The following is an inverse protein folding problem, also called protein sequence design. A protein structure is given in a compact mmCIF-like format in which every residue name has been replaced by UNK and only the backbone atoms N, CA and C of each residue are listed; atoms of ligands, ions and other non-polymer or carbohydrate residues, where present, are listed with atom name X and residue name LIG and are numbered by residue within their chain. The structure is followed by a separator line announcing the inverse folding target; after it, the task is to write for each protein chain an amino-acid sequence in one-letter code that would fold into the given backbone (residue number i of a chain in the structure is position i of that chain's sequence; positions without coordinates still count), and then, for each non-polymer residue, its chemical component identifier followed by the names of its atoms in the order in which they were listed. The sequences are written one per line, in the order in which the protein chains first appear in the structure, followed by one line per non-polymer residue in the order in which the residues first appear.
data_IF_614718632690
#
_entry.id   IF_614718632690
#
_cell.length_a   1.000
_cell.length_b   1.000
_cell.length_c   1.000
_cell.angle_alpha   90.00
_cell.angle_beta   90.00
_cell.angle_gamma   90.00
#
_symmetry.space_group_name_H-M   'P 1'
#
loop_
_entity.id
_entity.type
_entity.pdbx_description
1 polymer ?
#
# COMPACT_ATOMS: atom_id res chain seq x y z
N UNK A 1 9.14 19.79 -7.11
CA UNK A 1 8.56 20.93 -5.81
C UNK A 1 9.20 20.96 -4.47
N UNK A 2 9.23 20.32 -4.15
CA UNK A 2 10.09 20.44 -3.21
C UNK A 2 11.59 21.10 -3.12
N UNK A 3 12.81 20.60 -4.29
CA UNK A 3 13.80 20.86 -4.84
C UNK A 3 13.44 22.18 -5.18
N UNK A 4 12.76 22.89 -5.64
CA UNK A 4 12.53 24.26 -6.15
C UNK A 4 11.70 25.21 -5.12
N UNK A 5 11.44 24.32 -4.14
CA UNK A 5 11.27 25.15 -2.69
C UNK A 5 12.45 25.33 -1.55
N UNK A 6 13.49 24.70 -2.38
CA UNK A 6 14.79 24.77 -1.21
C UNK A 6 15.57 25.56 -2.32
N UNK A 7 15.62 25.57 -3.29
CA UNK A 7 16.42 26.26 -4.30
C UNK A 7 15.71 27.92 -4.39
N UNK A 8 14.77 27.90 -3.80
CA UNK A 8 14.10 29.12 -3.67
C UNK A 8 13.83 30.24 -2.48
N UNK A 9 14.83 31.15 -2.41
CA UNK A 9 14.12 31.94 -0.74
C UNK A 9 13.17 32.55 -0.71
N UNK A 10 12.04 32.66 -2.06
CA UNK A 10 11.22 33.10 -1.67
C UNK A 10 9.97 32.17 -2.85
N UNK A 11 8.97 31.59 -2.18
CA UNK A 11 7.60 31.12 -3.02
C UNK A 11 6.71 31.82 -3.28
N UNK A 12 6.11 31.68 -4.44
CA UNK A 12 3.89 32.40 -4.61
C UNK A 12 3.31 32.15 -3.50
N UNK A 13 2.42 32.20 -3.05
CA UNK A 13 1.60 31.74 -1.93
C UNK A 13 0.63 30.82 -2.82
N UNK A 14 0.33 30.89 -4.25
CA UNK A 14 0.06 29.67 -5.08
C UNK A 14 0.75 28.12 -4.99
N UNK A 15 2.46 28.74 -5.33
CA UNK A 15 3.30 27.50 -5.35
C UNK A 15 3.41 26.66 -3.74
N UNK A 16 3.53 27.96 -3.06
CA UNK A 16 3.50 27.17 -1.51
C UNK A 16 2.24 26.64 -1.02
N UNK A 17 1.28 27.10 -1.23
CA UNK A 17 0.06 26.30 -0.94
C UNK A 17 -0.08 24.87 -2.10
N UNK A 18 -0.04 24.82 -2.63
CA UNK A 18 0.16 23.72 -4.05
C UNK A 18 1.39 22.46 -3.19
N UNK A 19 2.21 22.96 -2.80
CA UNK A 19 3.38 22.11 -2.15
C UNK A 19 2.72 21.77 -0.86
N UNK A 20 2.09 22.21 0.01
CA UNK A 20 1.08 21.79 1.63
C UNK A 20 0.31 20.77 0.75
N UNK A 21 -0.40 21.28 0.08
CA UNK A 21 -1.80 20.47 -0.28
C UNK A 21 -0.72 18.96 -0.83
N UNK A 22 0.17 18.40 -1.46
CA UNK A 22 0.87 17.51 -1.94
C UNK A 22 1.49 16.75 -0.50
N UNK A 23 2.04 17.67 -0.15
CA UNK A 23 2.91 17.02 1.43
C UNK A 23 1.76 16.90 2.29
N UNK A 24 0.33 17.70 2.43
CA UNK A 24 -0.49 16.99 2.96
C UNK A 24 -1.02 14.98 2.60
N UNK A 25 -1.27 14.89 1.61
CA UNK A 25 -1.25 13.49 0.88
C UNK A 25 -0.77 12.87 1.42
N UNK A 26 0.62 13.00 1.12
CA UNK A 26 2.06 12.31 1.89
C UNK A 26 1.95 12.14 3.23
N UNK A 27 1.60 13.02 4.11
CA UNK A 27 1.15 12.72 5.76
C UNK A 27 0.18 12.17 5.79
N UNK A 28 -0.81 11.65 5.40
CA UNK A 28 -1.74 10.91 5.36
C UNK A 28 -0.81 9.44 5.49
N UNK A 29 -0.09 9.29 4.61
CA UNK A 29 0.76 7.68 4.38
C UNK A 29 1.61 7.94 5.43
N UNK A 30 2.23 9.04 5.57
CA UNK A 30 3.69 9.38 6.62
C UNK A 30 3.35 9.82 7.87
N UNK A 31 2.21 8.77 8.58
CA UNK A 31 2.39 9.79 9.59
C UNK A 31 2.92 10.67 10.90
N UNK A 32 4.35 10.68 10.90
CA UNK A 32 5.42 10.89 11.65
C UNK A 32 5.92 12.31 10.97
N UNK A 33 5.05 12.57 9.52
CA UNK A 33 5.90 13.47 8.57
C UNK A 33 4.54 14.73 8.56
N UNK A 34 3.56 14.49 9.58
CA UNK A 34 2.67 15.44 10.28
C UNK A 34 3.05 16.78 10.98
N UNK A 35 4.24 16.21 11.84
CA UNK A 35 4.42 17.45 12.44
C UNK A 35 5.58 18.60 11.69
N UNK A 36 6.39 18.38 10.82
CA UNK A 36 6.53 18.91 9.53
C UNK A 36 5.82 19.84 8.41
N UNK A 37 4.64 18.96 8.56
CA UNK A 37 3.38 19.87 7.58
C UNK A 37 3.16 20.86 8.54
N UNK A 38 2.96 21.03 9.87
CA UNK A 38 1.83 21.65 10.72
C UNK A 38 3.30 22.82 11.11
N UNK A 39 4.20 22.50 11.24
CA UNK A 39 5.23 23.83 10.86
C UNK A 39 5.28 24.66 9.77
N UNK A 40 5.39 24.10 8.84
CA UNK A 40 5.50 24.94 7.78
C UNK A 40 3.56 25.78 7.01
N UNK A 41 2.67 25.11 8.45
CA UNK A 41 1.55 25.59 7.67
C UNK A 41 1.35 26.84 8.75
N UNK A 42 2.34 26.78 9.90
CA UNK A 42 2.08 27.75 11.42
C UNK A 42 3.16 29.03 10.69
N UNK A 43 3.83 28.40 9.60
CA UNK A 43 4.62 29.85 8.63
C UNK A 43 3.69 30.21 7.87
N UNK A 44 2.98 29.32 7.63
CA UNK A 44 2.11 30.03 6.21
C UNK A 44 0.86 31.12 7.05
N UNK A 45 0.23 30.92 7.97
CA UNK A 45 -0.54 31.95 8.89
C UNK A 45 0.04 33.21 9.29
N UNK A 46 1.36 33.81 9.36
CA UNK A 46 2.13 34.87 9.25
C UNK A 46 2.40 35.42 7.79
N UNK A 47 1.40 34.83 6.85
CA UNK A 47 1.56 35.38 5.56
C UNK A 47 0.65 36.56 5.29
N UNK A 48 1.05 37.35 5.02
CA UNK A 48 0.17 38.89 4.40
C UNK A 48 -0.85 38.58 3.40
N UNK A 49 -1.78 38.81 2.51
CA UNK A 49 -2.80 38.40 1.59
C UNK A 49 -1.86 38.56 0.24
N UNK A 50 -0.98 39.43 -0.05
CA UNK A 50 -0.20 39.46 -1.41
C UNK A 50 0.83 39.35 -1.68
N UNK A 51 1.79 38.09 -0.32
CA UNK A 51 3.32 38.53 -0.71
C UNK A 51 3.61 37.10 -1.31
N UNK A 52 4.89 37.08 -1.54
CA UNK A 52 5.63 35.92 -1.46
C UNK A 52 5.59 35.05 -0.21
N UNK A 53 5.79 34.10 0.08
CA UNK A 53 6.46 33.61 0.97
C UNK A 53 7.88 33.41 0.90
N UNK A 54 8.57 34.28 2.32
CA UNK A 54 9.83 33.61 2.07
C UNK A 54 10.24 32.32 3.25
N UNK A 55 10.88 31.97 2.61
CA UNK A 55 11.22 30.40 3.24
C UNK A 55 12.10 30.97 4.46
N UNK A 56 12.07 30.74 5.30
CA UNK A 56 12.52 30.64 6.95
C UNK A 56 13.98 29.50 7.24
N UNK A 57 14.53 29.61 7.72
CA UNK A 57 15.85 28.78 7.56
C UNK A 57 14.96 27.40 8.66
N UNK A 58 14.24 27.44 9.72
CA UNK A 58 12.99 26.66 10.28
C UNK A 58 12.37 25.59 9.10
N UNK A 59 11.99 26.44 8.06
CA UNK A 59 10.98 25.77 7.13
C UNK A 59 11.97 24.91 6.21
N UNK A 60 12.86 25.70 5.76
CA UNK A 60 13.96 25.02 5.18
C UNK A 60 14.55 23.43 5.56
N UNK A 61 14.64 23.71 6.88
CA UNK A 61 14.69 22.14 7.35
C UNK A 61 13.74 21.36 7.55
N UNK A 62 12.70 21.82 8.08
CA UNK A 62 11.65 20.69 7.78
C UNK A 62 11.61 20.62 6.25
N UNK A 63 11.44 21.44 5.07
CA UNK A 63 11.51 21.14 3.83
C UNK A 63 12.80 20.04 3.59
N UNK A 64 14.21 20.01 3.97
CA UNK A 64 15.15 19.18 4.10
C UNK A 64 14.95 17.76 4.56
N UNK A 65 14.26 17.91 5.72
CA UNK A 65 13.42 16.42 6.34
C UNK A 65 12.49 16.05 4.97
N UNK A 66 11.29 16.41 4.50
CA UNK A 66 10.77 16.01 3.53
C UNK A 66 11.50 15.14 2.42
N UNK A 67 12.73 15.85 2.37
CA UNK A 67 12.93 15.85 1.19
C UNK A 67 14.14 14.71 1.15
N UNK A 68 14.53 13.84 2.53
CA UNK A 68 14.39 12.83 3.03
C UNK A 68 13.96 11.90 3.33
N UNK A 69 12.52 11.95 3.71
CA UNK A 69 11.58 11.10 3.96
C UNK A 69 11.15 10.61 2.60
N UNK A 70 11.30 11.27 1.33
CA UNK A 70 10.48 10.98 -0.03
C UNK A 70 11.57 10.12 -0.54
N UNK A 71 12.82 10.50 -0.28
CA UNK A 71 14.27 9.53 -1.22
C UNK A 71 14.72 8.74 -0.32
N UNK A 72 13.66 7.90 0.76
CA UNK A 72 14.03 6.91 1.21
C UNK A 72 13.11 6.06 0.35
N UNK A 73 13.20 4.70 -0.33
CA UNK A 73 12.55 4.03 -1.30
C UNK A 73 11.78 3.53 -0.55
N UNK A 74 11.72 3.18 0.59
CA UNK A 74 10.46 2.38 1.36
C UNK A 74 9.50 3.07 2.67
N UNK A 75 8.71 2.95 2.26
CA UNK A 75 7.46 3.29 3.58
C UNK A 75 6.56 2.38 4.06
N UNK A 76 7.03 1.95 5.14
CA UNK A 76 6.47 0.37 6.01
C UNK A 76 7.05 -0.73 5.24
N UNK A 77 8.07 -0.47 4.88
CA UNK A 77 8.78 -1.65 4.18
C UNK A 77 7.95 -1.73 2.66
N UNK A 78 7.32 -0.79 2.34
CA UNK A 78 6.67 -0.73 0.92
C UNK A 78 7.43 -0.09 -0.11
N UNK A 79 7.85 -0.02 -1.21
CA UNK A 79 8.63 0.47 -2.04
C UNK A 79 7.29 1.30 -2.38
N UNK A 80 8.07 3.14 -2.58
CA UNK A 80 7.58 4.32 -2.98
C UNK A 80 7.22 4.11 -4.54
N UNK A 81 7.75 3.62 -5.19
CA UNK A 81 8.08 3.52 -6.88
C UNK A 81 6.38 2.77 -6.93
N UNK A 82 5.93 1.79 -6.32
CA UNK A 82 4.40 1.23 -6.01
C UNK A 82 3.51 2.40 -6.18
N UNK A 83 3.63 3.36 -5.57
CA UNK A 83 2.84 4.72 -5.55
C UNK A 83 2.80 5.33 -6.88
N UNK A 84 3.54 5.52 -7.25
CA UNK A 84 3.64 5.96 -8.39
C UNK A 84 3.55 5.69 -9.94
N UNK A 85 3.94 4.49 -9.84
CA UNK A 85 3.68 3.05 -10.86
C UNK A 85 2.92 2.12 -10.10
N UNK A 86 1.66 0.89 -10.81
CA UNK A 86 2.02 -0.14 -10.30
C UNK A 86 2.98 -0.71 -11.15
N UNK A 87 3.98 -1.26 -11.02
CA UNK A 87 4.75 -1.93 -12.23
C UNK A 87 4.31 -3.57 -12.45
N UNK A 88 4.77 -4.34 -13.23
CA UNK A 88 4.55 -5.33 -13.49
C UNK A 88 4.33 -6.31 -12.37
N UNK A 89 3.47 -7.38 -11.98
CA UNK A 89 4.13 -8.00 -10.83
C UNK A 89 5.30 -9.25 -11.51
N UNK A 90 5.90 -9.99 -10.60
CA UNK A 90 6.90 -10.74 -10.78
C UNK A 90 6.01 -11.92 -10.99
N UNK A 91 5.37 -12.19 -10.18
CA UNK A 91 3.68 -13.66 -10.55
C UNK A 91 2.66 -12.96 -10.27
N UNK A 92 1.68 -13.48 -11.64
CA UNK A 92 0.27 -13.55 -11.18
C UNK A 92 -0.37 -14.47 -10.49
N UNK A 93 -1.09 -14.56 -9.14
CA UNK A 93 -1.78 -15.64 -8.92
C UNK A 93 -3.07 -15.71 -8.94
N UNK A 94 -3.83 -17.11 -9.51
CA UNK A 94 -5.01 -16.84 -9.49
C UNK A 94 -5.67 -17.96 -8.41
N UNK A 95 -6.62 -17.38 -7.77
CA UNK A 95 -7.21 -18.03 -6.39
C UNK A 95 -8.76 -18.36 -6.75
N UNK A 96 -9.29 -19.35 -6.45
CA UNK A 96 -10.76 -19.27 -6.15
C UNK A 96 -10.99 -20.70 -4.90
N UNK A 97 -12.16 -20.02 -4.77
CA UNK A 97 -12.87 -20.68 -3.03
C UNK A 97 -14.52 -21.08 -3.19
N UNK A 98 -14.58 -22.67 -3.07
CA UNK A 98 -15.90 -23.00 -3.27
C UNK A 98 -16.58 -23.47 -2.13
N UNK A 99 -17.89 -23.86 -1.83
CA UNK A 99 -18.27 -25.25 -0.24
C UNK A 99 -17.48 -26.20 -0.06
N UNK A 100 -16.67 -26.63 -1.61
CA UNK A 100 -16.02 -27.96 -0.89
C UNK A 100 -14.15 -27.69 -0.61
N UNK A 101 -13.86 -26.37 -1.23
CA UNK A 101 -12.29 -26.22 -1.18
C UNK A 101 -12.03 -25.25 -1.72
N UNK A 102 -10.46 -24.96 -1.83
CA UNK A 102 -9.92 -23.49 -2.17
C UNK A 102 -9.13 -23.95 -3.07
N UNK A 103 -8.52 -23.49 -4.63
CA UNK A 103 -7.47 -23.57 -5.15
C UNK A 103 -6.74 -22.24 -5.77
N UNK A 104 -5.27 -22.06 -5.64
CA UNK A 104 -4.36 -21.43 -5.92
C UNK A 104 -3.53 -22.13 -7.20
N UNK A 105 -3.76 -21.31 -8.37
CA UNK A 105 -2.49 -20.99 -9.83
C UNK A 105 -1.49 -20.05 -10.03
N UNK A 106 -0.45 -20.50 -10.19
CA UNK A 106 0.52 -19.39 -10.57
C UNK A 106 1.02 -20.16 -12.17
N UNK A 107 0.28 -20.10 -13.36
CA UNK A 107 0.28 -20.62 -14.73
C UNK A 107 2.01 -20.43 -14.83
N UNK A 108 3.15 -19.36 -14.42
CA UNK A 108 4.31 -19.01 -14.93
C UNK A 108 5.54 -19.76 -14.39
N UNK A 109 4.76 -20.25 -13.20
CA UNK A 109 5.72 -21.68 -12.65
C UNK A 109 5.24 -22.93 -12.95
N UNK A 110 3.62 -23.00 -13.17
CA UNK A 110 3.27 -24.22 -13.46
C UNK A 110 2.92 -24.46 -12.19
N UNK A 111 2.39 -23.96 -11.22
CA UNK A 111 2.89 -24.55 -10.02
C UNK A 111 0.85 -24.44 -9.81
N UNK A 112 0.63 -25.70 -9.14
CA UNK A 112 -0.71 -25.09 -8.36
C UNK A 112 -1.32 -26.06 -6.80
N UNK A 113 -2.02 -25.56 -6.62
CA UNK A 113 -2.78 -25.77 -5.45
C UNK A 113 -4.05 -26.13 -4.89
N UNK A 114 -4.78 -27.30 -4.68
CA UNK A 114 -5.92 -27.23 -4.05
C UNK A 114 -6.05 -28.13 -2.36
N UNK A 115 -7.07 -27.41 -1.66
CA UNK A 115 -6.93 -27.78 -0.77
C UNK A 115 -8.76 -28.21 -0.41
N UNK A 116 -9.33 -29.28 -0.37
CA UNK A 116 -10.25 -29.81 -0.05
C UNK A 116 -10.68 -29.81 1.33
N UNK A 117 -11.80 -28.88 2.18
CA UNK A 117 -11.98 -28.54 3.19
C UNK A 117 -12.45 -30.15 4.35
N UNK A 118 -12.31 -30.36 5.05
CA UNK A 118 -12.55 -31.23 5.67
C UNK A 118 -14.04 -31.40 6.30
N UNK A 119 -14.28 -32.63 6.62
CA UNK A 119 -15.42 -32.64 7.46
C UNK A 119 -16.16 -31.50 8.53
N UNK A 120 -15.19 -31.03 9.08
CA UNK A 120 -15.35 -29.69 9.75
C UNK A 120 -15.67 -28.47 9.29
N UNK A 121 -14.97 -28.10 8.71
CA UNK A 121 -14.91 -27.09 7.60
C UNK A 121 -16.68 -27.06 7.16
N UNK A 122 -16.61 -28.14 6.36
CA UNK A 122 -17.53 -28.36 5.69
C UNK A 122 -19.07 -28.00 6.51
N UNK A 123 -18.81 -28.90 7.96
CA UNK A 123 -19.74 -28.48 8.87
C UNK A 123 -20.34 -27.07 9.02
N UNK A 124 -19.38 -25.74 9.44
CA UNK A 124 -19.28 -24.76 9.63
C UNK A 124 -19.73 -24.06 7.91
N UNK A 125 -19.78 -24.44 6.78
CA UNK A 125 -20.08 -23.93 5.81
C UNK A 125 -21.39 -23.81 5.96
N UNK A 126 -21.89 -25.34 6.26
CA UNK A 126 -23.75 -25.73 6.32
C UNK A 126 -23.99 -25.22 7.58
N UNK A 127 -23.60 -24.56 8.76
CA UNK A 127 -24.02 -23.86 9.63
C UNK A 127 -24.26 -22.42 9.32
N UNK A 128 -23.49 -22.06 8.55
CA UNK A 128 -23.41 -20.94 8.10
C UNK A 128 -24.59 -20.20 7.28
N UNK A 129 -24.82 -21.70 6.16
CA UNK A 129 -25.94 -21.27 5.35
C UNK A 129 -27.52 -21.49 6.19
N UNK A 130 -27.54 -21.91 6.89
CA UNK A 130 -28.49 -21.96 8.23
C UNK A 130 -28.89 -20.94 8.95
N UNK A 131 -28.27 -19.66 8.78
CA UNK A 131 -27.99 -18.54 9.59
C UNK A 131 -26.94 -18.43 10.42
N UNK A 132 -26.37 -19.69 10.99
CA UNK A 132 -25.14 -19.13 11.85
C UNK A 132 -23.86 -18.36 11.81
N UNK A 133 -23.88 -17.48 12.54
CA UNK A 133 -22.76 -16.35 12.49
C UNK A 133 -21.30 -16.77 12.58
N UNK A 134 -20.64 -17.63 12.03
CA UNK A 134 -19.41 -18.56 12.50
C UNK A 134 -17.87 -17.75 11.82
N UNK A 135 -18.66 -16.67 10.67
CA UNK A 135 -17.48 -16.50 9.70
C UNK A 135 -16.36 -16.66 9.02
N UNK A 136 -17.30 -18.30 8.88
CA UNK A 136 -16.65 -19.15 7.47
C UNK A 136 -17.35 -18.66 6.62
N UNK A 137 -17.90 -17.59 6.20
CA UNK A 137 -18.12 -17.32 4.86
C UNK A 137 -17.00 -17.13 3.55
N UNK A 138 -17.70 -17.00 2.60
CA UNK A 138 -16.74 -16.47 0.63
C UNK A 138 -16.02 -16.36 1.00
N UNK A 139 -16.24 -14.82 2.28
CA UNK A 139 -14.78 -13.81 1.59
C UNK A 139 -13.88 -14.30 2.16
N UNK A 140 -14.01 -15.09 3.26
CA UNK A 140 -13.06 -15.78 4.24
C UNK A 140 -11.92 -16.48 3.81
N UNK A 141 -13.06 -17.37 2.80
CA UNK A 141 -12.49 -19.46 2.52
C UNK A 141 -11.89 -18.28 1.01
N UNK A 142 -12.04 -17.36 0.51
CA UNK A 142 -10.93 -16.38 -0.38
C UNK A 142 -9.73 -16.17 -0.21
N UNK A 143 -9.81 -15.22 0.91
CA UNK A 143 -8.49 -14.84 1.51
C UNK A 143 -7.76 -15.98 2.17
N UNK A 144 -8.74 -17.02 2.57
CA UNK A 144 -7.75 -18.31 2.83
C UNK A 144 -7.03 -18.89 1.60
N UNK A 145 -7.50 -19.01 0.78
CA UNK A 145 -7.05 -19.42 -0.74
C UNK A 145 -5.48 -18.38 -0.95
N UNK A 146 -5.28 -17.39 -0.78
CA UNK A 146 -4.74 -16.59 -0.74
C UNK A 146 -3.55 -16.28 0.12
N UNK A 147 -3.95 -16.86 1.20
CA UNK A 147 -3.12 -17.06 2.11
C UNK A 147 -2.07 -18.48 2.40
N UNK A 148 -2.49 -19.53 1.81
CA UNK A 148 -2.20 -21.15 1.25
C UNK A 148 -1.48 -20.85 0.09
N UNK A 149 -2.01 -19.86 -0.71
CA UNK A 149 -0.69 -19.67 -1.93
C UNK A 149 0.72 -18.89 -1.82
N UNK A 150 0.39 -18.19 -0.43
CA UNK A 150 1.88 -17.07 0.19
C UNK A 150 2.41 -18.65 1.08
N UNK A 151 1.58 -19.25 1.65
CA UNK A 151 2.39 -20.33 2.50
C UNK A 151 3.41 -20.93 1.86
N UNK A 152 2.52 -21.63 0.71
CA UNK A 152 3.20 -22.75 0.36
C UNK A 152 4.55 -22.79 -1.25
N UNK A 153 4.08 -21.15 -1.56
CA UNK A 153 4.97 -20.52 -2.52
C UNK A 153 5.87 -19.14 -2.38
N UNK A 154 6.13 -18.87 -0.89
CA UNK A 154 6.46 -17.48 -0.68
C UNK A 154 7.82 -17.71 -0.75
N UNK A 155 8.53 -19.01 -0.03
CA UNK A 155 9.71 -19.00 -0.61
C UNK A 155 10.20 -19.59 -1.89
N UNK A 156 9.51 -19.91 -2.66
CA UNK A 156 9.92 -19.86 -4.21
C UNK A 156 9.91 -18.95 -4.97
N UNK A 157 9.12 -18.00 -4.68
CA UNK A 157 8.89 -16.09 -5.26
C UNK A 157 9.87 -15.77 -5.03
N UNK A 158 10.40 -15.68 -3.71
CA UNK A 158 11.59 -15.00 -3.03
C UNK A 158 12.93 -15.64 -3.44
N UNK A 159 13.07 -17.12 -3.47
CA UNK A 159 14.20 -17.40 -4.48
C UNK A 159 14.54 -17.10 -6.22
N UNK A 160 13.35 -17.21 -6.69
CA UNK A 160 13.32 -17.04 -7.92
C UNK A 160 13.51 -15.15 -8.49
N UNK A 161 13.02 -14.59 -7.41
CA UNK A 161 13.63 -13.04 -7.92
C UNK A 161 14.94 -12.47 -7.08
N UNK A 162 14.88 -11.18 -8.13
CA UNK A 162 16.38 -10.59 -7.75
C UNK A 162 16.48 -9.70 -6.35
N UNK A 163 17.72 -10.00 -5.48
CA UNK A 163 17.55 -9.62 -4.27
C UNK A 163 18.23 -8.00 -4.50
N UNK A 164 17.54 -7.35 -3.83
CA UNK A 164 17.33 -5.77 -3.87
C UNK A 164 15.76 -5.14 -4.23
N UNK A 165 15.10 -5.95 -4.42
CA UNK A 165 13.63 -5.53 -4.21
C UNK A 165 12.29 -6.39 -3.67
N UNK A 166 11.71 -6.11 -2.84
CA UNK A 166 10.36 -7.01 -2.86
C UNK A 166 10.08 -7.49 -4.00
N UNK A 167 9.79 -8.96 -3.83
CA UNK A 167 8.76 -9.86 -4.60
C UNK A 167 7.28 -9.10 -5.09
N UNK A 168 6.63 -8.52 -6.13
CA UNK A 168 5.48 -8.39 -6.39
C UNK A 168 4.72 -9.39 -6.95
N UNK A 169 3.41 -9.83 -5.56
CA UNK A 169 2.87 -10.77 -6.31
C UNK A 169 1.60 -10.05 -6.26
N UNK A 170 1.08 -10.38 -7.85
CA UNK A 170 -0.76 -10.19 -7.75
C UNK A 170 -1.44 -11.11 -7.62
N UNK A 171 -2.26 -11.07 -6.56
CA UNK A 171 -3.58 -11.95 -6.72
C UNK A 171 -4.49 -11.63 -6.99
N UNK A 172 -5.31 -12.29 -7.95
CA UNK A 172 -6.64 -12.36 -9.11
C UNK A 172 -7.78 -13.46 -7.83
N UNK A 173 -8.68 -12.62 -7.45
CA UNK A 173 -9.58 -13.04 -6.78
C UNK A 173 -11.28 -12.63 -7.58
N UNK A 174 -11.68 -13.35 -7.76
CA UNK A 174 -13.16 -13.24 -8.33
C UNK A 174 -14.36 -12.60 -7.76
N UNK A 175 -13.98 -12.92 -6.64
CA UNK A 175 -15.23 -11.87 -5.84
C UNK A 175 -14.74 -10.59 -5.06
N UNK A 176 -15.67 -9.96 -5.49
CA UNK A 176 -15.41 -8.66 -5.51
C UNK A 176 -16.07 -8.10 -3.94
N UNK A 177 -16.45 -8.58 -3.11
CA UNK A 177 -16.95 -8.61 -1.88
C UNK A 177 -15.79 -8.99 -0.42
N UNK A 178 -14.98 -9.69 -1.29
CA UNK A 178 -13.65 -10.08 -0.20
C UNK A 178 -12.62 -9.02 -0.42
N UNK A 179 -12.89 -7.81 -0.85
CA UNK A 179 -11.62 -7.00 -1.16
C UNK A 179 -12.39 -5.47 -0.52
N UNK A 180 -13.50 -5.40 0.26
CA UNK A 180 -14.09 -4.76 -0.38
C UNK A 180 -14.59 -3.95 1.48
#
# INVERSE_FOLDING_TARGET
MIANALQSDKLSRSKFRSLLGSLRHVATCIRPARSFLQRLREGEQRLHRYANVRISPPMRDDLLWWRYILHNPLLNGVPLCYFYALPEPDFTVFTDSSDEGICALVPALRLALTYRFSAAEIQLIRDLKRGADNGFDINYRELLACAFAVQAWGEVWQAACSRGRPTHIHIRVDNISAIS
#
